data_IF_629519306713
#
_entry.id   IF_629519306713
#
_cell.length_a   1.000
_cell.length_b   1.000
_cell.length_c   1.000
_cell.angle_alpha   90.00
_cell.angle_beta   90.00
_cell.angle_gamma   90.00
#
_symmetry.space_group_name_H-M   'P 1'
#
loop_
_entity.id
_entity.type
_entity.pdbx_description
1 polymer ?
#
# COMPACT_ATOMS: atom_id res chain seq x y z
N UNK A 1 -4.03 1.16 -0.78
CA UNK A 1 -3.48 2.02 0.14
C UNK A 1 -3.88 2.65 1.08
N UNK A 2 -2.94 2.79 2.56
CA UNK A 2 -3.29 3.42 3.36
C UNK A 2 -2.74 4.33 4.24
N UNK A 3 -3.07 5.71 4.56
CA UNK A 3 -1.76 6.48 4.85
C UNK A 3 -1.30 6.38 6.24
N UNK A 4 -1.98 5.73 7.38
CA UNK A 4 -2.05 5.21 8.54
C UNK A 4 -1.80 3.88 8.60
N UNK A 5 -1.73 2.95 7.53
CA UNK A 5 -1.55 1.08 7.76
C UNK A 5 -2.83 1.06 8.78
N UNK A 6 -3.84 1.78 9.44
CA UNK A 6 -5.30 1.34 10.82
C UNK A 6 -6.46 1.76 9.98
N UNK A 7 -6.25 1.91 8.35
CA UNK A 7 -8.01 1.63 8.01
C UNK A 7 -8.41 0.24 8.06
N UNK A 8 -9.88 -0.04 9.09
CA UNK A 8 -10.24 -1.27 8.98
C UNK A 8 -10.64 -1.03 8.09
N UNK A 9 -11.73 -0.65 6.56
CA UNK A 9 -11.70 -1.11 5.76
C UNK A 9 -10.69 -1.57 4.97
N UNK A 10 -9.85 -1.13 4.40
CA UNK A 10 -8.56 -1.11 3.78
C UNK A 10 -8.36 -2.97 4.38
N UNK A 11 -7.92 -3.12 5.83
CA UNK A 11 -7.67 -4.11 6.52
C UNK A 11 -8.33 -5.34 6.46
N UNK A 12 -9.75 -5.17 6.33
CA UNK A 12 -10.88 -5.62 5.87
C UNK A 12 -10.59 -6.63 4.31
N UNK A 13 -10.07 -5.62 3.41
CA UNK A 13 -10.32 -5.97 1.98
C UNK A 13 -8.67 -6.75 2.01
N UNK A 14 -7.96 -6.58 2.03
CA UNK A 14 -6.21 -7.31 2.36
C UNK A 14 -6.45 -8.52 2.98
N UNK A 15 -7.20 -8.58 4.02
CA UNK A 15 -7.36 -9.82 4.36
C UNK A 15 -8.37 -10.91 3.76
N UNK A 16 -9.42 -10.57 3.07
CA UNK A 16 -9.99 -11.37 2.32
C UNK A 16 -8.77 -11.52 0.45
N UNK A 17 -8.43 -10.54 0.41
CA UNK A 17 -7.38 -10.96 -0.74
C UNK A 17 -6.54 -11.70 -0.17
N UNK A 18 -5.76 -12.12 0.61
CA UNK A 18 -4.74 -13.01 1.10
C UNK A 18 -5.98 -14.48 1.24
N UNK A 19 -6.91 -14.64 1.84
CA UNK A 19 -7.37 -15.44 2.10
C UNK A 19 -7.41 -16.06 0.46
N UNK A 20 -7.86 -15.27 -0.39
CA UNK A 20 -8.27 -15.80 -1.68
C UNK A 20 -7.06 -16.27 -2.75
N UNK A 21 -5.76 -16.28 -1.84
CA UNK A 21 -4.37 -16.50 -2.71
C UNK A 21 -4.01 -15.03 -3.10
N UNK A 22 -4.41 -13.98 -3.26
CA UNK A 22 -3.40 -12.73 -4.05
C UNK A 22 -2.50 -12.29 -3.10
N UNK A 23 -1.79 -11.76 -3.91
CA UNK A 23 -0.47 -11.39 -3.68
C UNK A 23 -0.85 -10.20 -3.10
N UNK A 24 -0.80 -9.31 -2.33
CA UNK A 24 -0.92 -8.28 -1.47
C UNK A 24 0.19 -7.20 -1.23
N UNK A 25 0.37 -6.07 -1.78
CA UNK A 25 1.37 -4.94 -1.60
C UNK A 25 0.45 -3.37 -1.11
N UNK A 26 1.36 -3.32 -0.07
CA UNK A 26 0.76 -2.23 1.24
C UNK A 26 1.62 -1.12 1.08
N UNK A 27 0.57 0.23 0.38
CA UNK A 27 1.76 1.40 0.22
C UNK A 27 0.66 2.37 1.51
N UNK A 28 1.73 2.29 2.43
CA UNK A 28 1.61 2.96 4.01
C UNK A 28 2.62 3.78 3.88
N UNK A 29 2.00 4.52 5.47
CA UNK A 29 2.75 5.95 5.77
C UNK A 29 3.53 5.80 7.32
N UNK A 30 3.60 6.57 8.16
CA UNK A 30 3.80 6.60 9.15
C UNK A 30 4.81 5.34 9.99
N UNK A 31 4.46 4.69 10.76
CA UNK A 31 5.38 3.30 11.34
C UNK A 31 4.91 2.21 10.14
N UNK A 32 3.91 2.11 9.68
CA UNK A 32 3.02 1.22 8.64
C UNK A 32 1.89 0.54 9.42
N UNK A 33 1.56 1.01 10.60
CA UNK A 33 0.14 0.55 10.85
C UNK A 33 0.18 -0.66 11.02
N UNK A 34 -0.82 -1.70 11.53
CA UNK A 34 -1.16 -3.01 11.39
C UNK A 34 -1.15 -3.73 9.82
N UNK A 35 -1.53 -2.60 9.09
CA UNK A 35 -1.11 -3.43 7.16
C UNK A 35 0.19 -3.82 7.00
N UNK A 36 0.90 -3.02 7.35
CA UNK A 36 2.57 -3.70 7.17
C UNK A 36 2.33 -5.24 7.73
N UNK A 37 2.14 -5.81 8.91
CA UNK A 37 2.26 -7.41 8.82
C UNK A 37 1.21 -7.68 8.15
N UNK A 38 0.01 -7.30 7.55
CA UNK A 38 -0.98 -8.08 6.90
C UNK A 38 -0.40 -8.06 5.15
N UNK A 39 0.68 -7.36 4.80
CA UNK A 39 0.36 -7.33 3.54
C UNK A 39 1.65 -8.30 3.27
N UNK A 40 1.72 -8.88 1.52
CA UNK A 40 3.14 -9.58 1.61
C UNK A 40 4.31 -8.51 1.52
N UNK A 41 4.05 -7.47 1.07
CA UNK A 41 5.17 -6.35 0.59
C UNK A 41 4.41 -4.81 1.25
N UNK A 42 5.18 -4.46 2.06
CA UNK A 42 4.81 -3.29 2.63
C UNK A 42 5.69 -2.16 1.99
N UNK A 43 5.59 -1.12 1.53
CA UNK A 43 5.97 0.20 1.03
C UNK A 43 5.74 1.33 2.20
N UNK A 44 6.47 1.15 2.67
CA UNK A 44 6.72 2.50 4.36
C UNK A 44 7.34 3.39 3.75
N UNK A 45 6.60 4.60 3.36
CA UNK A 45 6.99 6.05 3.83
C UNK A 45 6.82 6.91 4.93
N UNK A 46 8.02 6.39 5.60
CA UNK A 46 8.59 6.94 7.03
C UNK A 46 8.33 8.62 7.55
N UNK A 47 7.10 8.62 7.04
CA UNK A 47 6.82 10.03 7.23
C UNK A 47 5.52 10.49 7.99
N UNK A 48 5.09 11.02 8.70
CA UNK A 48 3.69 11.44 9.68
C UNK A 48 3.27 12.66 8.78
N UNK A 49 3.23 13.25 7.60
CA UNK A 49 3.16 14.30 6.67
C UNK A 49 2.02 13.70 5.25
N UNK A 50 0.97 13.74 6.18
CA UNK A 50 0.09 13.13 5.09
C UNK A 50 0.21 14.02 3.94
N UNK A 51 0.27 14.59 3.30
CA UNK A 51 0.45 15.38 1.85
C UNK A 51 1.49 14.72 1.07
N UNK A 52 2.34 14.51 2.00
CA UNK A 52 4.00 14.45 1.35
C UNK A 52 3.96 12.83 1.06
N UNK A 53 3.27 11.72 2.27
CA UNK A 53 2.78 10.11 1.74
C UNK A 53 2.11 9.73 0.56
N UNK A 54 1.39 10.74 0.29
CA UNK A 54 0.21 10.43 -0.59
C UNK A 54 0.75 10.93 -1.91
N UNK A 55 1.39 11.91 -2.00
CA UNK A 55 2.69 12.39 -3.28
C UNK A 55 3.15 11.01 -3.74
N UNK A 56 4.26 10.24 -2.60
CA UNK A 56 5.11 9.73 -3.29
C UNK A 56 4.21 7.81 -3.41
N UNK A 57 2.93 7.73 -2.78
CA UNK A 57 2.41 6.97 -3.11
C UNK A 57 1.52 7.04 -4.65
N UNK A 58 1.29 8.08 -4.82
CA UNK A 58 0.78 8.11 -6.17
C UNK A 58 2.01 7.91 -7.65
N UNK A 59 3.12 8.52 -6.85
CA UNK A 59 4.25 8.46 -7.60
C UNK A 59 4.55 7.20 -7.99
N UNK A 60 4.83 6.24 -6.68
CA UNK A 60 4.58 5.27 -7.02
C UNK A 60 3.85 3.88 -7.57
N UNK A 61 2.33 4.34 -7.92
CA UNK A 61 1.57 3.82 -8.52
C UNK A 61 1.63 4.30 -9.79
N UNK A 62 2.06 5.41 -10.56
CA UNK A 62 2.20 5.75 -12.09
C UNK A 62 3.61 4.68 -12.41
N UNK A 63 4.38 4.75 -11.31
CA UNK A 63 5.53 4.07 -12.49
C UNK A 63 5.88 2.51 -12.35
N UNK A 64 4.59 2.28 -11.21
CA UNK A 64 3.78 0.37 -11.85
C UNK A 64 3.22 0.14 -13.04
N UNK A 65 2.40 1.34 -13.10
CA UNK A 65 1.89 1.15 -14.13
C UNK A 65 2.37 1.72 -15.56
N UNK A 66 3.35 2.90 -15.36
CA UNK A 66 4.57 2.56 -16.88
C UNK A 66 4.66 1.15 -17.13
N UNK A 67 5.54 0.34 -16.30
CA UNK A 67 6.25 -0.50 -16.00
C UNK A 67 5.52 -1.79 -16.55
N UNK A 68 4.02 -1.88 -15.89
CA UNK A 68 3.15 -2.90 -16.47
C UNK A 68 2.37 -2.35 -17.96
N UNK A 69 2.56 -1.46 -18.16
CA UNK A 69 1.75 -0.77 -20.01
C UNK A 69 3.34 -1.25 -20.85
N UNK A 70 4.20 -1.09 -20.60
CA UNK A 70 5.59 -1.36 -21.26
C UNK A 70 5.44 -2.77 -21.41
N UNK A 71 4.64 -3.99 -21.22
CA UNK A 71 4.74 -5.48 -20.86
C UNK A 71 3.62 -5.66 -22.01
N UNK A 72 2.69 -4.77 -22.02
CA UNK A 72 1.38 -4.95 -22.87
C UNK A 72 1.40 -3.95 -23.63
#
# INVERSE_FOLDING_TARGET
ISTSGNSENVLRAVNKANTIGAFTIGLVGNDGGKLKDAVNLPIIIPSNDTARIQEVHITIGHIICEIIEEDF
#
